data_IF_401236468989
#
_entry.id   IF_401236468989
#
_cell.length_a   1.000
_cell.length_b   1.000
_cell.length_c   1.000
_cell.angle_alpha   90.00
_cell.angle_beta   90.00
_cell.angle_gamma   90.00
#
_symmetry.space_group_name_H-M   'P 1'
#
loop_
_entity.id
_entity.type
_entity.pdbx_description
1 polymer ?
#
# COMPACT_ATOMS: atom_id res chain seq x y z
N UNK A 1 22.92 11.43 9.05
CA UNK A 1 21.92 11.69 9.10
C UNK A 1 20.86 10.76 8.58
N UNK A 2 20.09 10.04 9.41
CA UNK A 2 18.96 9.28 9.00
C UNK A 2 17.70 10.46 8.62
N UNK A 3 17.79 10.38 7.34
CA UNK A 3 16.32 11.21 6.91
C UNK A 3 15.45 10.09 6.95
N UNK A 4 14.32 10.08 7.73
CA UNK A 4 12.72 9.45 7.97
C UNK A 4 11.83 10.37 7.12
N UNK A 5 11.15 9.66 6.49
CA UNK A 5 9.83 10.46 5.14
C UNK A 5 8.69 9.66 5.88
N UNK A 6 7.84 10.53 5.03
CA UNK A 6 6.55 9.35 4.71
C UNK A 6 6.07 9.25 3.27
N UNK A 7 5.76 8.46 3.51
CA UNK A 7 5.66 8.07 2.03
C UNK A 7 3.40 7.98 1.43
N UNK A 8 2.98 8.85 0.55
CA UNK A 8 1.59 8.38 -0.10
C UNK A 8 1.45 7.71 -1.13
N UNK A 9 1.31 6.64 -0.93
CA UNK A 9 0.63 5.91 -2.06
C UNK A 9 -0.57 5.82 -2.64
N UNK A 10 -0.42 6.54 -4.07
CA UNK A 10 -1.58 7.21 -4.62
C UNK A 10 -1.46 6.11 -6.21
N UNK A 11 -2.65 6.15 -6.87
CA UNK A 11 -2.83 5.41 -8.55
C UNK A 11 -2.52 4.07 -8.69
N UNK A 12 -3.08 3.39 -7.13
CA UNK A 12 -3.10 1.99 -6.85
C UNK A 12 -3.94 1.36 -8.24
N UNK A 13 -3.33 0.77 -9.26
CA UNK A 13 -4.72 0.03 -9.86
C UNK A 13 -4.29 -1.49 -10.33
N UNK A 14 -5.72 -2.27 -10.38
CA UNK A 14 -5.03 -3.30 -11.13
C UNK A 14 -6.19 -3.26 -12.39
N UNK A 15 -6.32 -3.62 -13.37
CA UNK A 15 -7.04 -4.23 -14.58
C UNK A 15 -7.73 -5.02 -14.08
N UNK A 16 -9.00 -5.31 -14.56
CA UNK A 16 -10.07 -5.93 -14.23
C UNK A 16 -9.96 -6.98 -14.11
N UNK A 17 -9.57 -7.62 -15.42
CA UNK A 17 -9.43 -9.04 -16.04
C UNK A 17 -7.97 -9.74 -15.09
N UNK A 18 -6.94 -8.67 -14.12
CA UNK A 18 -6.09 -9.33 -13.75
C UNK A 18 -6.77 -8.98 -11.58
N UNK A 19 -7.84 -8.97 -11.65
CA UNK A 19 -8.12 -8.76 -10.28
C UNK A 19 -8.32 -10.16 -9.27
N UNK A 20 -8.62 -10.16 -8.36
CA UNK A 20 -8.26 -11.31 -7.77
C UNK A 20 -6.98 -12.49 -7.74
N UNK A 21 -6.30 -12.33 -8.88
CA UNK A 21 -4.98 -13.59 -9.12
C UNK A 21 -3.84 -12.98 -7.85
N UNK A 22 -3.87 -12.02 -7.44
CA UNK A 22 -2.47 -11.51 -5.90
C UNK A 22 -1.52 -10.60 -6.69
N UNK A 23 -2.08 -9.60 -8.01
CA UNK A 23 -0.88 -9.14 -8.09
C UNK A 23 -0.67 -7.66 -7.47
N UNK A 24 -2.15 -7.03 -7.17
CA UNK A 24 -1.80 -6.46 -6.41
C UNK A 24 -1.56 -6.23 -4.77
N UNK A 25 -1.69 -7.20 -4.43
CA UNK A 25 -0.79 -7.91 -2.89
C UNK A 25 0.57 -8.13 -3.23
N UNK A 26 1.13 -8.47 -4.56
CA UNK A 26 2.66 -8.87 -4.25
C UNK A 26 3.06 -7.50 -5.01
N UNK A 27 2.62 -6.84 -5.33
CA UNK A 27 3.20 -5.29 -5.42
C UNK A 27 3.19 -4.44 -4.24
N UNK A 28 1.90 -4.79 -3.83
CA UNK A 28 2.37 -3.98 -2.59
C UNK A 28 3.32 -4.01 -1.42
N UNK A 29 3.17 -5.64 -1.40
CA UNK A 29 4.39 -5.96 -0.69
C UNK A 29 5.92 -6.04 -1.09
N UNK A 30 6.21 -5.75 -2.02
CA UNK A 30 7.20 -5.43 -2.62
C UNK A 30 7.60 -3.75 -2.67
N UNK A 31 6.56 -2.86 -2.44
CA UNK A 31 6.49 -1.36 -1.94
C UNK A 31 7.03 -1.60 -0.72
N UNK A 32 6.02 -2.22 0.28
CA UNK A 32 6.49 -2.20 1.63
C UNK A 32 7.82 -2.74 2.08
N UNK A 33 8.44 -3.63 1.70
CA UNK A 33 9.94 -3.66 1.95
C UNK A 33 10.65 -2.68 1.05
N UNK A 34 10.63 -2.35 0.04
CA UNK A 34 11.07 -1.06 -0.54
C UNK A 34 11.30 -0.18 -0.42
N UNK A 35 10.22 0.43 0.48
CA UNK A 35 10.49 1.96 1.53
C UNK A 35 10.88 1.36 2.91
N UNK A 36 10.68 0.44 3.23
CA UNK A 36 11.52 -0.27 5.08
C UNK A 36 13.04 -0.14 4.88
N UNK A 37 13.46 -0.50 3.36
CA UNK A 37 15.21 -0.93 3.28
C UNK A 37 15.15 0.80 3.13
N UNK A 38 14.79 2.12 3.23
CA UNK A 38 15.03 2.83 2.89
C UNK A 38 14.52 4.15 3.80
N UNK A 39 14.44 3.58 4.51
CA UNK A 39 13.64 3.81 6.04
C UNK A 39 12.45 4.91 5.80
N UNK A 40 11.51 4.52 5.17
CA UNK A 40 10.03 4.97 5.31
C UNK A 40 9.40 5.00 6.90
N UNK A 41 9.11 5.49 7.22
CA UNK A 41 8.47 5.68 8.95
C UNK A 41 7.02 5.04 8.63
N UNK A 42 6.48 5.84 7.41
CA UNK A 42 5.13 5.60 7.10
C UNK A 42 4.60 5.36 5.64
N UNK A 43 3.69 4.57 5.40
CA UNK A 43 2.84 4.59 4.03
C UNK A 43 1.37 5.04 4.37
N UNK A 44 1.02 5.77 3.69
CA UNK A 44 -0.41 6.03 4.19
C UNK A 44 -0.97 6.01 3.01
N UNK A 45 -2.49 5.83 2.63
CA UNK A 45 -3.37 5.31 1.17
C UNK A 45 -4.90 6.29 1.17
N UNK A 46 -5.37 6.84 0.73
CA UNK A 46 -6.71 7.38 0.70
C UNK A 46 -7.68 6.37 0.01
N UNK A 47 -7.78 5.33 0.40
CA UNK A 47 -8.65 4.05 -0.50
C UNK A 47 -9.61 5.03 -0.80
N UNK A 48 -9.94 3.95 -1.81
CA UNK A 48 -11.80 4.57 -2.40
C UNK A 48 -12.02 3.65 -1.31
N UNK A 49 -13.66 3.43 -1.42
CA UNK A 49 -14.79 2.72 -0.70
C UNK A 49 -14.36 1.38 -0.68
N UNK A 50 -14.85 1.05 -2.29
CA UNK A 50 -14.42 -0.37 -2.61
C UNK A 50 -13.12 -1.00 -2.41
N UNK A 51 -11.83 -0.26 -1.84
CA UNK A 51 -10.70 -1.07 -1.83
C UNK A 51 -10.18 -0.47 -0.33
N UNK A 52 -11.26 0.02 0.56
CA UNK A 52 -10.92 -0.45 1.81
C UNK A 52 -10.66 -2.10 2.32
N UNK A 53 -11.69 -2.94 2.22
CA UNK A 53 -11.71 -3.78 3.31
C UNK A 53 -10.38 -4.81 2.44
N UNK A 54 -9.91 -4.36 0.95
CA UNK A 54 -8.53 -4.58 0.40
C UNK A 54 -7.35 -4.29 1.02
N UNK A 55 -7.08 -3.09 1.48
CA UNK A 55 -5.79 -2.90 2.46
C UNK A 55 -6.01 -3.04 3.59
N UNK A 56 -6.62 -3.00 4.33
CA UNK A 56 -7.39 -3.65 5.84
C UNK A 56 -7.08 -5.36 5.88
N UNK A 57 -7.16 -5.60 5.60
CA UNK A 57 -6.99 -7.40 5.37
C UNK A 57 -5.52 -8.22 5.91
N UNK A 58 -4.69 -7.12 5.88
CA UNK A 58 -3.14 -7.54 5.83
C UNK A 58 -2.08 -6.59 5.99
N UNK A 59 -2.17 -4.90 5.91
CA UNK A 59 -0.95 -4.07 5.52
C UNK A 59 -1.59 -2.79 6.24
N UNK A 60 -2.83 -2.65 6.30
CA UNK A 60 -3.25 -0.80 6.89
C UNK A 60 -4.22 -0.58 7.75
N UNK A 61 -3.93 -0.61 8.82
CA UNK A 61 -4.67 -0.26 10.03
C UNK A 61 -5.91 1.12 9.42
N UNK A 62 -7.00 1.18 10.13
CA UNK A 62 -8.30 2.09 9.48
C UNK A 62 -7.65 3.00 10.60
N UNK A 63 -7.25 4.44 10.39
CA UNK A 63 -7.55 5.47 11.58
C UNK A 63 -8.47 6.36 10.92
N UNK A 64 -9.12 6.97 12.20
CA UNK A 64 -10.16 8.04 12.04
C UNK A 64 -9.17 9.35 12.27
#
# INVERSE_FOLDING_TARGET
>A
MNKSYIAYLTNVHTMKEYRNKGYGTELLSYIKEYLKEKGCELIFVWPSDNSVNWYSKKWFQYRK
#
